data_IF_948496980803
#
_entry.id   IF_948496980803
#
_cell.length_a   1.000
_cell.length_b   1.000
_cell.length_c   1.000
_cell.angle_alpha   90.00
_cell.angle_beta   90.00
_cell.angle_gamma   90.00
#
_symmetry.space_group_name_H-M   'P 1'
#
loop_
_entity.id
_entity.type
_entity.pdbx_description
1 polymer ?
#
# COMPACT_ATOMS: atom_id res chain seq x y z
N UNK A 1 11.26 -14.84 -8.39
CA UNK A 1 11.09 -13.49 -7.52
C UNK A 1 12.01 -12.62 -7.78
N UNK A 2 13.30 -12.84 -7.62
CA UNK A 2 14.82 -11.89 -8.24
C UNK A 2 14.72 -11.20 -9.12
N UNK A 3 14.28 -11.58 -10.32
CA UNK A 3 13.77 -11.32 -11.32
C UNK A 3 13.28 -9.82 -11.92
N UNK A 4 11.96 -10.07 -11.37
CA UNK A 4 10.65 -8.89 -10.69
C UNK A 4 12.07 -7.69 -9.78
N UNK A 5 12.47 -8.38 -8.43
CA UNK A 5 13.48 -7.14 -8.13
C UNK A 5 14.37 -7.01 -8.64
N UNK A 6 15.43 -7.58 -9.43
CA UNK A 6 16.06 -7.01 -10.54
C UNK A 6 15.88 -5.66 -11.73
N UNK A 7 14.13 -6.38 -12.01
CA UNK A 7 13.81 -5.38 -12.82
C UNK A 7 13.28 -4.02 -12.21
N UNK A 8 13.36 -3.45 -10.83
CA UNK A 8 12.50 -2.82 -10.40
C UNK A 8 13.58 -1.32 -10.70
N UNK A 9 13.16 -0.47 -11.03
CA UNK A 9 13.83 0.91 -11.53
C UNK A 9 14.47 1.33 -10.37
N UNK A 10 15.63 1.73 -10.63
CA UNK A 10 16.81 2.02 -9.51
C UNK A 10 16.22 3.94 -9.38
N UNK A 11 16.01 4.23 -7.99
CA UNK A 11 15.36 5.73 -7.76
C UNK A 11 16.83 6.32 -7.85
N UNK A 12 16.96 7.69 -8.58
CA UNK A 12 17.76 8.13 -8.13
C UNK A 12 17.92 9.48 -6.90
N UNK A 13 19.12 9.66 -6.57
CA UNK A 13 18.91 10.65 -5.66
C UNK A 13 18.61 11.98 -5.63
N UNK A 14 18.20 12.28 -7.09
CA UNK A 14 17.25 13.98 -7.48
C UNK A 14 16.26 13.61 -7.83
N UNK A 15 15.32 11.95 -8.01
CA UNK A 15 14.35 11.64 -7.80
C UNK A 15 13.64 11.26 -6.74
N UNK A 16 14.43 11.53 -5.44
CA UNK A 16 13.59 10.63 -4.21
C UNK A 16 12.38 11.31 -3.99
N UNK A 17 12.61 12.48 -3.98
CA UNK A 17 11.61 13.52 -3.49
C UNK A 17 10.65 13.70 -4.14
N UNK A 18 10.12 12.84 -5.32
CA UNK A 18 9.31 13.02 -6.16
C UNK A 18 8.49 11.33 -6.16
N UNK A 19 9.47 10.44 -5.79
CA UNK A 19 9.22 9.09 -5.93
C UNK A 19 8.90 8.78 -4.14
N UNK A 20 9.08 9.40 -2.98
CA UNK A 20 9.03 8.94 -1.77
C UNK A 20 8.67 10.07 -0.75
N UNK A 21 8.03 9.47 0.02
CA UNK A 21 7.17 10.59 1.28
C UNK A 21 7.61 9.75 2.61
N UNK A 22 7.93 10.37 3.16
CA UNK A 22 8.50 10.10 4.95
C UNK A 22 6.93 10.77 5.63
N UNK A 23 6.90 10.41 7.18
CA UNK A 23 6.20 11.17 7.95
C UNK A 23 6.23 10.41 9.43
N UNK A 24 6.05 11.73 10.20
CA UNK A 24 6.46 11.26 11.68
C UNK A 24 4.95 11.75 12.44
N UNK A 25 4.36 10.46 12.93
CA UNK A 25 3.47 10.60 14.34
C UNK A 25 3.36 12.46 14.86
N UNK A 26 2.46 13.23 15.10
CA UNK A 26 1.69 13.78 16.01
C UNK A 26 1.06 13.14 16.99
N UNK A 27 0.71 14.05 18.22
CA UNK A 27 -0.49 13.44 19.02
C UNK A 27 -1.46 13.49 18.25
N UNK A 28 -2.78 13.07 18.56
CA UNK A 28 -4.13 12.75 17.65
C UNK A 28 -4.93 11.98 19.09
N UNK A 29 -6.00 11.52 17.92
CA UNK A 29 -7.42 10.60 18.30
C UNK A 29 -6.97 9.44 17.86
N UNK A 30 -6.63 8.19 18.58
CA UNK A 30 -7.14 6.68 17.95
C UNK A 30 -8.08 6.06 18.68
N UNK A 31 -9.11 5.19 18.23
CA UNK A 31 -10.08 4.96 18.63
C UNK A 31 -11.06 5.47 20.43
N UNK A 32 -10.72 7.20 19.62
CA UNK A 32 -11.40 7.72 20.60
C UNK A 32 -10.37 7.92 21.97
N UNK A 33 -9.38 7.35 21.91
CA UNK A 33 -8.16 7.71 23.31
C UNK A 33 -7.37 8.66 22.19
N UNK A 34 -6.42 9.47 23.47
CA UNK A 34 -5.99 10.54 23.15
C UNK A 34 -4.34 9.69 23.22
N UNK A 35 -3.51 9.74 21.54
CA UNK A 35 -2.47 9.09 21.68
C UNK A 35 -1.18 10.33 21.59
N UNK A 36 -0.03 10.13 22.18
CA UNK A 36 1.01 10.98 22.25
C UNK A 36 2.13 11.10 21.07
N UNK A 37 2.91 12.49 20.66
CA UNK A 37 3.25 12.01 19.72
C UNK A 37 4.79 11.17 19.97
N UNK A 38 5.52 10.97 18.42
CA UNK A 38 6.38 10.08 18.27
C UNK A 38 7.58 10.43 19.48
N UNK A 39 7.46 11.56 19.50
CA UNK A 39 9.36 12.69 20.10
C UNK A 39 9.00 12.47 21.47
N UNK A 40 7.57 12.01 22.41
CA UNK A 40 7.00 12.46 23.85
C UNK A 40 7.00 10.65 23.96
N UNK A 41 7.44 9.52 23.22
CA UNK A 41 7.30 8.57 23.52
C UNK A 41 8.69 7.88 24.61
N UNK A 42 8.28 7.09 25.36
CA UNK A 42 9.21 6.42 26.15
C UNK A 42 10.33 6.04 25.32
N UNK A 43 11.62 6.39 25.61
CA UNK A 43 12.92 6.22 24.66
C UNK A 43 12.88 6.60 23.79
N UNK A 44 12.20 7.79 22.99
CA UNK A 44 12.68 8.19 22.03
C UNK A 44 12.73 9.65 22.46
N UNK A 45 13.95 10.25 21.55
CA UNK A 45 14.78 11.43 21.19
C UNK A 45 13.86 12.44 21.05
N UNK A 46 13.44 13.96 21.97
CA UNK A 46 12.76 14.52 22.04
C UNK A 46 13.37 15.37 20.22
N UNK A 47 14.16 15.15 19.90
CA UNK A 47 14.43 16.21 18.37
C UNK A 47 14.84 14.66 17.33
N UNK A 48 14.27 13.76 17.85
CA UNK A 48 14.26 12.35 16.93
C UNK A 48 14.06 12.73 15.65
N UNK A 49 14.33 12.69 14.67
CA UNK A 49 13.73 12.58 13.05
C UNK A 49 13.94 11.49 12.20
N UNK A 50 13.86 9.94 13.12
CA UNK A 50 13.39 9.08 12.55
C UNK A 50 12.00 9.00 12.28
N UNK A 51 11.47 8.04 10.78
CA UNK A 51 10.32 8.04 10.06
C UNK A 51 9.00 7.15 10.80
N UNK A 52 7.62 7.35 11.09
CA UNK A 52 7.09 6.41 11.15
C UNK A 52 5.92 5.96 10.48
N UNK A 53 6.07 6.80 9.30
CA UNK A 53 5.61 6.27 7.99
C UNK A 53 6.60 6.04 6.17
N UNK A 54 6.42 5.63 5.89
CA UNK A 54 6.69 5.93 4.35
C UNK A 54 5.66 5.66 3.07
N UNK A 55 5.97 6.33 2.02
CA UNK A 55 5.04 6.06 0.91
C UNK A 55 6.10 5.70 -0.06
N UNK A 56 6.17 4.88 -1.24
CA UNK A 56 7.49 5.06 -2.62
C UNK A 56 6.24 4.51 -3.50
N UNK A 57 6.72 5.48 -4.78
CA UNK A 57 5.95 4.88 -6.26
C UNK A 57 7.71 4.37 -6.55
N UNK A 58 7.21 2.86 -7.32
CA UNK A 58 7.71 1.93 -7.51
C UNK A 58 7.07 1.94 -8.98
N UNK A 59 8.19 1.34 -10.17
CA UNK A 59 8.53 1.06 -11.62
C UNK A 59 9.51 -0.42 -11.56
N UNK A 60 8.67 -1.19 -12.28
CA UNK A 60 9.33 -2.09 -12.72
C UNK A 60 9.63 -2.53 -14.46
N UNK A 61 10.43 -2.18 -14.98
CA UNK A 61 11.55 -2.01 -16.31
C UNK A 61 11.22 -3.22 -17.07
N UNK A 62 9.96 -4.28 -16.77
CA UNK A 62 10.14 -5.33 -17.93
C UNK A 62 8.70 -5.19 -18.60
N UNK A 63 8.43 -6.01 -19.95
CA UNK A 63 7.38 -6.19 -20.58
C UNK A 63 5.68 -6.09 -20.41
N UNK A 64 5.84 -6.48 -18.57
CA UNK A 64 4.34 -6.78 -18.36
C UNK A 64 3.97 -5.39 -17.53
N UNK A 65 5.06 -5.18 -16.74
CA UNK A 65 4.40 -3.91 -16.11
C UNK A 65 5.03 -2.49 -16.55
N UNK A 66 5.76 -2.42 -18.09
CA UNK A 66 5.83 -0.93 -18.32
C UNK A 66 4.46 -0.04 -18.88
N UNK A 67 4.79 0.94 -18.10
CA UNK A 67 4.31 1.79 -17.68
C UNK A 67 2.99 2.01 -16.59
N UNK A 68 3.47 0.67 -16.12
CA UNK A 68 2.66 0.78 -14.80
C UNK A 68 2.87 0.42 -13.21
N UNK A 69 3.19 1.99 -12.47
CA UNK A 69 3.17 2.45 -11.37
C UNK A 69 2.62 1.52 -10.42
N UNK A 70 3.93 1.09 -9.38
CA UNK A 70 3.00 0.41 -8.07
C UNK A 70 3.91 1.82 -6.94
N UNK A 71 2.53 1.81 -5.87
CA UNK A 71 2.22 2.25 -4.71
C UNK A 71 2.61 1.74 -3.41
N UNK A 72 3.69 1.95 -2.98
CA UNK A 72 3.40 1.32 -1.06
C UNK A 72 2.99 2.47 -0.34
N UNK A 73 2.41 1.66 0.97
CA UNK A 73 2.73 2.41 2.17
C UNK A 73 2.40 1.98 3.16
N UNK A 74 2.93 2.23 4.13
CA UNK A 74 3.28 1.76 5.58
C UNK A 74 3.49 2.90 6.62
N UNK A 75 2.66 2.68 8.17
CA UNK A 75 3.05 3.39 8.66
C UNK A 75 2.61 2.80 10.15
N UNK A 76 3.20 3.48 11.04
CA UNK A 76 2.32 3.99 12.96
C UNK A 76 1.28 4.53 12.55
N UNK A 77 0.47 4.37 13.30
CA UNK A 77 -0.80 4.91 14.44
C UNK A 77 -1.55 5.91 13.12
N UNK A 78 -2.23 5.00 12.30
CA UNK A 78 -2.54 5.16 11.47
C UNK A 78 -4.33 4.93 12.16
N UNK A 79 -5.04 5.78 11.03
CA UNK A 79 -6.57 5.26 11.79
C UNK A 79 -7.19 3.87 11.42
N UNK A 80 -6.66 2.92 10.74
CA UNK A 80 -7.08 1.07 10.72
C UNK A 80 -5.82 0.56 10.11
N UNK A 81 -5.57 -0.61 11.49
CA UNK A 81 -4.55 -1.52 11.52
C UNK A 81 -5.47 -2.58 9.59
N UNK A 82 -4.66 -2.31 9.10
CA UNK A 82 -4.89 -3.23 7.61
C UNK A 82 -3.65 -3.66 7.02
N UNK A 83 -3.67 -4.37 6.50
CA UNK A 83 -2.94 -5.00 5.52
C UNK A 83 -3.46 -5.52 4.03
N UNK A 84 -3.23 -4.66 3.12
CA UNK A 84 -4.35 -5.04 1.66
C UNK A 84 -3.10 -4.77 0.38
N UNK A 85 -3.51 -5.30 -0.81
CA UNK A 85 -2.94 -5.38 -2.18
C UNK A 85 -4.30 -4.73 -2.82
N UNK A 86 -4.31 -3.26 -3.05
CA UNK A 86 -5.49 -2.92 -4.04
C UNK A 86 -4.91 -2.99 -6.30
N UNK A 87 -5.60 -3.50 -6.74
CA UNK A 87 -5.26 -3.78 -8.18
C UNK A 87 -6.45 -2.63 -8.65
N UNK A 88 -5.72 -1.82 -9.62
CA UNK A 88 -7.14 -0.90 -10.35
C UNK A 88 -6.28 -1.22 -11.45
N UNK A 89 -7.66 -1.86 -12.18
CA UNK A 89 -7.33 -2.20 -13.61
C UNK A 89 -7.92 -0.39 -14.31
N UNK A 90 -7.26 -0.20 -15.61
CA UNK A 90 -7.60 0.75 -16.60
C UNK A 90 -8.96 0.63 -17.37
N UNK A 91 -9.36 1.92 -17.23
CA UNK A 91 -11.14 1.72 -17.74
C UNK A 91 -10.89 1.29 -18.81
N UNK A 92 -11.78 0.80 -19.49
CA UNK A 92 -12.49 -0.11 -20.87
C UNK A 92 -12.13 1.63 -21.82
N UNK A 93 -11.90 1.13 -23.03
CA UNK A 93 -10.83 1.93 -24.36
C UNK A 93 -12.88 2.14 -24.86
N UNK A 94 -13.28 1.30 -24.78
CA UNK A 94 -14.19 1.75 -25.89
C UNK A 94 -16.24 1.49 -24.26
N UNK A 95 -16.42 2.57 -24.14
CA UNK A 95 -17.48 2.81 -23.43
C UNK A 95 -18.41 3.20 -24.20
N UNK A 96 -19.33 2.06 -24.64
CA UNK A 96 -20.47 1.86 -25.75
C UNK A 96 -21.59 2.59 -25.14
N UNK A 97 -21.33 2.74 -23.84
CA UNK A 97 -22.59 3.72 -22.78
C UNK A 97 -22.26 5.03 -22.41
N UNK A 98 -21.84 5.55 -23.70
CA UNK A 98 -21.70 6.95 -23.55
C UNK A 98 -22.53 8.07 -23.02
N UNK A 99 -23.95 7.30 -22.56
CA UNK A 99 -24.88 7.74 -21.94
C UNK A 99 -25.05 7.93 -20.32
N UNK A 100 -23.85 7.21 -19.94
CA UNK A 100 -23.83 7.11 -18.23
C UNK A 100 -23.42 8.50 -17.85
N UNK A 101 -23.69 9.28 -17.26
CA UNK A 101 -23.40 10.96 -16.59
C UNK A 101 -22.02 10.02 -15.61
N UNK A 102 -21.38 10.86 -15.52
CA UNK A 102 -20.03 10.06 -14.35
C UNK A 102 -19.08 9.00 -15.51
N UNK A 103 -19.05 8.29 -15.93
CA UNK A 103 -18.49 7.96 -16.17
C UNK A 103 -18.05 6.15 -15.79
N UNK A 104 -17.74 4.93 -16.04
CA UNK A 104 -17.46 4.14 -15.87
C UNK A 104 -16.04 4.27 -14.67
N UNK A 105 -16.40 3.84 -13.38
CA UNK A 105 -15.41 3.85 -12.38
C UNK A 105 -14.53 2.54 -12.88
N UNK A 106 -13.15 2.28 -12.13
CA UNK A 106 -12.30 1.82 -12.79
C UNK A 106 -12.25 0.17 -12.24
N UNK A 107 -12.19 -0.85 -12.52
CA UNK A 107 -12.45 -2.03 -11.48
C UNK A 107 -11.55 -1.91 -10.63
N UNK A 108 -11.61 -3.10 -9.67
CA UNK A 108 -10.76 -3.64 -8.56
C UNK A 108 -10.60 -4.83 -7.94
N UNK A 109 -9.75 -5.11 -7.86
CA UNK A 109 -9.11 -6.33 -7.29
C UNK A 109 -8.29 -5.94 -6.09
N UNK A 110 -8.98 -6.15 -4.45
CA UNK A 110 -8.75 -5.92 -3.39
C UNK A 110 -8.57 -7.25 -2.50
N UNK A 111 -6.69 -7.65 -2.29
CA UNK A 111 -6.68 -8.54 -1.75
C UNK A 111 -6.01 -8.10 -0.29
N UNK A 112 -7.50 -8.86 0.80
CA UNK A 112 -7.05 -8.15 1.93
C UNK A 112 -6.45 -9.09 3.21
N UNK A 113 -5.00 -9.24 3.16
CA UNK A 113 -4.44 -9.98 3.84
C UNK A 113 -4.03 -9.89 5.57
N UNK A 114 -4.72 -8.81 6.02
CA UNK A 114 -5.53 -8.94 7.36
C UNK A 114 -5.33 -7.52 8.29
N UNK A 115 -6.48 -7.26 8.84
CA UNK A 115 -7.37 -8.59 9.72
C UNK A 115 -8.18 -8.94 8.33
N UNK A 116 -9.09 -9.91 8.71
CA UNK A 116 -10.69 -10.41 8.18
C UNK A 116 -10.42 -10.61 6.66
N UNK A 117 -9.35 -11.66 6.52
CA UNK A 117 -8.91 -11.95 5.28
C UNK A 117 -9.73 -12.40 4.03
N UNK A 118 -9.54 -11.37 2.90
CA UNK A 118 -10.93 -11.15 2.13
C UNK A 118 -10.58 -11.28 1.07
N UNK A 119 -11.34 -11.44 -0.69
CA UNK A 119 -10.75 -11.26 -1.53
C UNK A 119 -12.09 -10.21 -2.22
N UNK A 120 -12.27 -9.22 -2.55
CA UNK A 120 -13.17 -8.32 -3.49
C UNK A 120 -12.73 -8.19 -4.62
N UNK A 121 -13.51 -8.18 -5.72
CA UNK A 121 -13.95 -7.45 -7.02
C UNK A 121 -14.82 -6.37 -6.86
N UNK A 122 -14.39 -5.29 -7.52
CA UNK A 122 -15.52 -3.85 -7.77
C UNK A 122 -15.84 -3.98 -9.31
N UNK A 123 -16.76 -4.21 -9.53
CA UNK A 123 -17.26 -3.83 -11.00
C UNK A 123 -18.43 -3.33 -11.48
N UNK A 124 -18.47 -2.86 -12.88
CA UNK A 124 -19.67 -2.40 -13.11
C UNK A 124 -20.61 -3.12 -13.68
N UNK A 125 -22.13 -3.07 -13.62
CA UNK A 125 -23.04 -3.85 -14.23
C UNK A 125 -23.73 -3.52 -14.29
N UNK A 126 -25.21 -4.15 -15.41
CA UNK A 126 -26.52 -3.14 -15.58
C UNK A 126 -27.10 -3.53 -14.23
N UNK A 127 -27.81 -2.28 -13.59
CA UNK A 127 -28.90 -1.91 -12.72
C UNK A 127 -30.52 -3.14 -13.64
N UNK A 128 -30.84 -3.51 -12.25
CA UNK A 128 -31.81 -4.40 -12.19
C UNK A 128 -32.88 -3.39 -12.71
N UNK A 129 -34.04 -3.59 -13.89
CA UNK A 129 -35.17 -2.76 -14.03
C UNK A 129 -34.87 -2.49 -15.32
N UNK A 130 -35.99 -1.82 -16.27
CA UNK A 130 -35.65 -1.40 -17.57
C UNK A 130 -34.77 -0.63 -17.88
N UNK A 131 -34.71 0.35 -17.26
CA UNK A 131 -33.68 1.78 -17.34
C UNK A 131 -32.16 1.02 -18.32
N UNK A 132 -31.94 1.52 -18.97
CA UNK A 132 -30.02 1.32 -19.18
C UNK A 132 -29.16 2.39 -17.76
N UNK A 133 -29.24 1.87 -16.64
CA UNK A 133 -28.23 2.37 -15.65
C UNK A 133 -26.93 1.51 -15.14
N UNK A 134 -26.09 1.99 -15.33
CA UNK A 134 -24.83 0.86 -14.60
C UNK A 134 -24.71 1.38 -13.63
N UNK A 135 -24.13 -0.12 -12.58
CA UNK A 135 -23.93 0.21 -10.95
C UNK A 135 -22.59 0.05 -10.70
N UNK A 136 -22.08 0.34 -10.19
CA UNK A 136 -21.00 -0.16 -9.20
C UNK A 136 -21.68 -1.68 -8.48
N UNK A 137 -21.02 -2.99 -8.47
CA UNK A 137 -20.93 -4.33 -7.70
C UNK A 137 -20.10 -4.56 -7.26
N UNK A 138 -20.21 -5.34 -5.86
CA UNK A 138 -18.55 -5.95 -5.03
C UNK A 138 -19.05 -7.12 -4.93
N UNK A 139 -18.14 -7.77 -5.67
CA UNK A 139 -18.22 -9.58 -5.74
C UNK A 139 -17.18 -9.62 -4.55
N UNK A 140 -17.79 -10.70 -3.29
CA UNK A 140 -16.72 -10.52 -2.30
C UNK A 140 -16.52 -12.01 -1.76
N UNK A 141 -15.33 -12.76 -1.15
CA UNK A 141 -15.47 -13.72 -0.51
C UNK A 141 -14.32 -13.68 0.86
N UNK A 142 -14.88 -14.10 1.82
CA UNK A 142 -14.47 -14.11 3.21
C UNK A 142 -13.85 -15.51 3.59
N UNK A 143 -13.04 -15.36 4.17
CA UNK A 143 -12.11 -16.85 4.52
C UNK A 143 -12.98 -17.67 6.01
N UNK A 144 -13.20 -16.19 6.54
CA UNK A 144 -13.95 -16.40 8.35
C UNK A 144 -15.58 -17.25 7.66
N UNK A 145 -16.02 -16.83 7.11
CA UNK A 145 -17.40 -17.23 6.96
C UNK A 145 -17.56 -18.19 6.04
N UNK A 146 -16.63 -18.43 5.06
CA UNK A 146 -16.59 -19.72 4.35
C UNK A 146 -16.10 -20.82 4.99
N UNK A 147 -14.81 -20.95 5.59
CA UNK A 147 -14.19 -22.18 5.76
C UNK A 147 -14.18 -22.34 7.41
N UNK A 148 -15.13 -21.06 8.25
CA UNK A 148 -15.63 -21.25 9.67
C UNK A 148 -13.79 -21.61 10.87
N UNK A 149 -12.81 -21.61 9.70
CA UNK A 149 -11.25 -21.80 10.64
C UNK A 149 -10.72 -20.50 10.36
N UNK A 150 -9.84 -20.06 11.47
CA UNK A 150 -8.49 -19.28 11.54
C UNK A 150 -7.75 -19.78 10.54
N UNK A 151 -6.84 -19.21 9.48
CA UNK A 151 -5.81 -19.64 9.41
C UNK A 151 -4.87 -19.87 10.11
N UNK A 152 -3.64 -20.91 10.15
CA UNK A 152 -2.93 -21.11 10.98
C UNK A 152 -1.76 -19.88 11.56
N UNK A 153 -1.38 -19.88 12.51
CA UNK A 153 -0.13 -18.80 12.55
C UNK A 153 0.72 -18.73 11.44
N UNK A 154 1.32 -17.30 11.06
CA UNK A 154 2.67 -17.41 10.14
C UNK A 154 3.95 -18.20 10.84
N UNK A 155 4.19 -18.48 12.07
CA UNK A 155 5.21 -19.09 12.15
C UNK A 155 4.90 -20.78 12.00
N UNK A 156 3.80 -21.29 12.58
CA UNK A 156 3.38 -22.38 12.93
C UNK A 156 3.41 -23.32 11.23
N UNK A 157 3.13 -22.05 9.88
CA UNK A 157 3.57 -22.56 8.94
C UNK A 157 5.17 -22.97 8.36
N UNK A 158 5.53 -21.55 8.70
CA UNK A 158 7.22 -21.19 8.40
C UNK A 158 8.25 -22.46 8.81
N UNK A 159 7.55 -22.65 10.44
CA UNK A 159 8.61 -24.10 10.98
C UNK A 159 8.22 -25.32 10.39
N UNK A 160 6.64 -25.61 9.83
CA UNK A 160 6.32 -27.13 8.84
C UNK A 160 7.16 -26.73 7.86
N UNK A 161 7.40 -25.93 7.17
CA UNK A 161 7.58 -25.39 5.91
C UNK A 161 9.49 -25.97 5.88
N UNK A 162 10.10 -25.05 6.98
CA UNK A 162 11.58 -25.43 7.35
C UNK A 162 12.00 -26.84 7.35
N UNK A 163 10.99 -27.79 8.71
CA UNK A 163 11.13 -29.19 8.78
C UNK A 163 10.94 -30.17 7.60
N UNK A 164 9.90 -29.45 6.59
CA UNK A 164 9.93 -30.29 5.38
C UNK A 164 10.99 -29.86 4.09
N UNK A 165 11.75 -28.95 4.04
CA UNK A 165 12.87 -28.54 3.37
C UNK A 165 12.33 -27.49 2.53
N UNK A 166 11.02 -27.14 2.10
CA UNK A 166 10.47 -26.40 1.54
C UNK A 166 11.01 -24.94 1.75
N UNK A 167 11.69 -24.13 1.03
CA UNK A 167 12.23 -22.92 0.84
C UNK A 167 11.55 -21.93 0.01
N UNK A 168 9.86 -22.40 -0.38
CA UNK A 168 9.52 -20.97 -1.11
C UNK A 168 8.88 -19.99 -0.79
N UNK A 169 8.36 -19.85 0.34
CA UNK A 169 8.20 -18.93 1.94
C UNK A 169 9.67 -17.94 2.47
N UNK A 170 10.35 -18.58 1.82
CA UNK A 170 11.84 -18.34 2.27
C UNK A 170 12.23 -17.22 1.21
N UNK A 171 12.73 -15.51 2.11
CA UNK A 171 13.82 -15.21 1.18
C UNK A 171 14.72 -15.44 1.36
N UNK A 172 15.59 -15.68 -0.80
CA UNK A 172 16.62 -15.95 -0.76
C UNK A 172 17.94 -14.98 -0.18
N UNK A 173 18.88 -14.85 -0.40
CA UNK A 173 20.09 -14.13 0.07
C UNK A 173 20.51 -13.27 -0.96
N UNK A 174 20.26 -13.43 -2.34
CA UNK A 174 19.83 -12.83 -3.77
C UNK A 174 19.23 -11.94 -3.78
N UNK A 175 18.13 -11.94 -3.04
CA UNK A 175 16.76 -11.06 -2.94
C UNK A 175 16.67 -10.63 -1.91
N UNK A 176 17.18 -10.73 -0.78
CA UNK A 176 17.65 -9.37 0.47
C UNK A 176 18.54 -8.48 -0.29
N UNK A 177 19.78 -8.76 -0.82
CA UNK A 177 20.71 -7.64 -1.31
C UNK A 177 20.18 -7.11 -2.50
N UNK A 178 19.22 -7.50 -3.30
CA UNK A 178 18.59 -6.72 -4.61
C UNK A 178 18.05 -5.48 -3.62
N UNK A 179 16.90 -6.11 -2.83
CA UNK A 179 15.73 -5.18 -2.32
C UNK A 179 16.51 -4.01 -1.99
N UNK A 180 17.85 -4.14 -0.72
CA UNK A 180 18.28 -3.45 -0.24
C UNK A 180 18.96 -2.52 -1.32
N UNK A 181 19.72 -3.00 -2.31
CA UNK A 181 20.49 -1.93 -3.63
C UNK A 181 19.46 -0.96 -3.99
N UNK A 182 17.84 -1.75 -3.98
CA UNK A 182 17.39 -0.57 -4.75
C UNK A 182 16.21 0.27 -3.72
N UNK A 183 16.37 0.29 -2.42
CA UNK A 183 15.51 0.87 -1.48
C UNK A 183 17.19 2.18 -0.56
N UNK A 184 18.33 1.33 -1.30
CA UNK A 184 19.33 2.20 -0.64
C UNK A 184 19.60 3.83 -0.68
N UNK A 185 19.26 4.36 -1.67
CA UNK A 185 18.97 5.33 -2.53
C UNK A 185 17.77 6.55 -1.52
N UNK A 186 17.07 5.96 -1.49
CA UNK A 186 15.74 6.29 -0.88
C UNK A 186 16.25 6.46 0.99
N UNK A 187 17.11 5.48 1.47
CA UNK A 187 16.97 5.44 3.01
C UNK A 187 18.32 6.81 3.32
N UNK A 188 19.25 6.99 2.28
CA UNK A 188 20.49 7.64 1.78
C UNK A 188 20.18 9.00 2.26
N UNK A 189 18.73 9.42 1.24
CA UNK A 189 18.62 10.45 0.84
C UNK A 189 18.09 11.01 1.89
N UNK A 190 17.01 10.31 2.57
CA UNK A 190 16.38 10.53 4.18
C UNK A 190 17.12 11.01 5.26
N UNK A 191 18.23 10.08 5.44
CA UNK A 191 19.30 10.61 6.32
C UNK A 191 20.17 11.77 5.98
N UNK A 192 19.91 12.15 4.63
CA UNK A 192 21.13 13.12 4.45
C UNK A 192 20.51 14.32 4.34
N UNK A 193 19.67 14.63 4.56
CA UNK A 193 18.31 15.75 4.99
C UNK A 193 17.28 15.31 5.23
N UNK A 194 17.27 15.61 6.68
CA UNK A 194 16.39 14.93 7.93
C UNK A 194 15.22 16.19 7.83
N UNK A 195 13.99 16.15 7.90
CA UNK A 195 13.17 16.50 7.73
C UNK A 195 12.77 17.72 8.99
N UNK A 196 11.97 18.91 7.81
CA UNK A 196 12.34 20.00 8.99
C UNK A 196 10.40 20.30 9.32
N UNK A 197 9.66 19.41 8.94
CA UNK A 197 8.54 19.64 8.86
C UNK A 197 7.62 18.39 9.96
N UNK A 198 8.77 17.71 10.76
CA UNK A 198 8.29 16.41 11.70
C UNK A 198 7.77 17.28 13.00
N UNK A 199 6.40 17.14 13.90
CA UNK A 199 5.95 15.52 13.05
C UNK A 199 4.99 16.12 12.28
N UNK A 200 4.63 15.47 11.22
CA UNK A 200 3.74 15.97 9.82
C UNK A 200 2.42 15.01 9.33
N UNK A 201 1.91 14.60 10.52
CA UNK A 201 0.19 13.71 10.56
C UNK A 201 -0.04 13.72 11.93
N UNK A 202 -1.25 13.64 12.29
CA UNK A 202 -1.60 13.51 13.52
C UNK A 202 -2.04 11.83 13.49
N UNK A 203 -1.74 10.88 14.60
CA UNK A 203 -2.64 9.95 15.14
C UNK A 203 -3.66 9.95 14.76
N UNK A 204 -3.80 8.62 14.16
CA UNK A 204 -5.69 8.09 13.76
C UNK A 204 -5.57 8.65 12.46
N UNK A 205 -4.78 9.65 11.86
CA UNK A 205 -4.71 9.98 10.47
C UNK A 205 -4.51 8.85 9.30
N UNK A 206 -4.24 8.91 7.87
CA UNK A 206 -3.67 8.04 7.02
C UNK A 206 -2.28 8.71 6.45
N UNK A 207 -1.92 9.07 7.32
CA UNK A 207 -0.78 9.73 7.31
C UNK A 207 -0.30 11.22 6.47
N UNK A 208 0.45 12.02 5.89
CA UNK A 208 1.04 12.98 6.01
C UNK A 208 0.52 13.71 4.24
N UNK A 209 -0.03 14.49 4.02
CA UNK A 209 -0.50 15.28 3.04
C UNK A 209 0.18 14.55 1.41
N UNK A 210 1.11 14.78 1.81
CA UNK A 210 2.24 14.49 0.97
C UNK A 210 1.83 13.35 0.20
N UNK A 211 2.02 12.08 0.80
CA UNK A 211 1.66 10.88 0.72
C UNK A 211 0.55 10.87 -0.63
N UNK A 212 -0.43 11.67 -0.57
CA UNK A 212 -1.82 11.77 -1.67
C UNK A 212 -1.09 12.55 -2.57
N UNK A 213 -0.18 13.36 -2.45
CA UNK A 213 0.59 14.34 -3.37
C UNK A 213 1.30 13.13 -4.49
N UNK A 214 1.82 12.53 -3.75
CA UNK A 214 2.65 11.10 -4.51
C UNK A 214 1.76 10.36 -5.91
N UNK A 215 0.39 10.27 -5.39
CA UNK A 215 -0.52 9.75 -6.17
C UNK A 215 -1.10 10.45 -7.06
N UNK A 216 -1.53 11.88 -6.76
CA UNK A 216 -2.03 13.01 -7.89
C UNK A 216 -1.30 13.59 -8.93
N UNK A 217 -0.03 13.12 -8.88
CA UNK A 217 0.77 13.54 -9.72
C UNK A 217 0.66 12.84 -11.27
N UNK A 218 0.05 11.61 -11.04
CA UNK A 218 -0.09 10.72 -11.56
C UNK A 218 -1.49 10.27 -12.32
N UNK A 219 -2.40 11.64 -11.80
CA UNK A 219 -3.62 11.75 -11.51
C UNK A 219 -4.50 10.25 -11.21
N UNK A 220 -3.80 10.15 -9.92
CA UNK A 220 -4.29 8.79 -9.18
C UNK A 220 -5.01 9.40 -7.35
N UNK A 221 -5.48 8.46 -6.91
CA UNK A 221 -5.69 8.59 -5.61
C UNK A 221 -5.56 7.30 -4.66
N UNK A 222 -5.35 7.16 -3.70
CA UNK A 222 -5.21 6.73 -2.91
C UNK A 222 -6.91 5.63 -2.23
N UNK A 223 -7.23 4.07 -2.56
CA UNK A 223 -8.30 3.99 -2.09
C UNK A 223 -8.92 4.45 -0.80
N UNK A 224 -9.83 4.69 -0.20
CA UNK A 224 -10.37 5.11 0.52
C UNK A 224 -10.38 3.29 1.47
N UNK A 225 -9.95 3.68 2.46
CA UNK A 225 -10.29 2.48 3.78
C UNK A 225 -10.94 2.01 4.51
#
# INVERSE_FOLDING_TARGET
KVKVLDALRLIRPEEVNTMAVRGQYAGGTLDGQEVQAYRDEKNVAPTSTTETYAAVKLAIDNWRWAGVPFYARSGKRLAKRITEIAIQFRPAPLVIFSSIAGGLAPNLLVLRIQPDESISIKFSTKAPGQALAIQPVKMEFDYSSTFGMDPPDAYERLLLDAMLGDATLFTRADEVETAWARMMPILEAFQAAPPADFPNYAAGSWGPAAANDLLYRDGRCWRPL
#
